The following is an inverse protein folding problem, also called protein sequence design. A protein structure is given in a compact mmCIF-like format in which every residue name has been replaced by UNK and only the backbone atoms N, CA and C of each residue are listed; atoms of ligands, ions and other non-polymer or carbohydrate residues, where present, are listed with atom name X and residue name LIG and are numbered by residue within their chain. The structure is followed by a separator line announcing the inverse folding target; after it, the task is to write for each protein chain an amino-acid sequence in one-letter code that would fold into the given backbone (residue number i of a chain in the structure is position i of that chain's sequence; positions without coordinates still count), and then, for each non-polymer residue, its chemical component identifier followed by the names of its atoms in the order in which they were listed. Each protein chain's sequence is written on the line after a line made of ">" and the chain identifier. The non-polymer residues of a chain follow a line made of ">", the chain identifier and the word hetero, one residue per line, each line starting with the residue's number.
data_IF_394032354821
#
_entry.id   IF_394032354821
#
_cell.length_a   1.000
_cell.length_b   1.000
_cell.length_c   1.000
_cell.angle_alpha   90.00
_cell.angle_beta   90.00
_cell.angle_gamma   90.00
#
_symmetry.space_group_name_H-M   'P 1'
#
loop_
_entity.id
_entity.type
_entity.pdbx_description
1 polymer ?
#
# COMPACT_ATOMS: atom_id res chain seq x y z
N UNK A 1 34.41 50.12 1.04
CA UNK A 1 34.78 49.59 -0.36
C UNK A 1 35.90 48.60 -0.61
N UNK A 2 35.21 47.13 -0.19
CA UNK A 2 36.08 46.19 -0.55
C UNK A 2 36.02 45.20 -1.24
N UNK A 3 35.32 45.47 -2.87
CA UNK A 3 35.74 44.16 -3.76
C UNK A 3 36.06 42.43 -3.61
N UNK A 4 35.56 41.18 -3.29
CA UNK A 4 35.78 40.25 -3.55
C UNK A 4 35.98 39.55 -4.63
N UNK A 5 36.98 39.24 -5.53
CA UNK A 5 36.93 38.46 -6.66
C UNK A 5 36.23 37.06 -6.57
N UNK A 6 35.18 36.74 -7.47
CA UNK A 6 34.43 35.63 -8.05
C UNK A 6 35.57 34.72 -9.02
N UNK A 7 35.39 33.40 -8.24
CA UNK A 7 36.17 31.93 -8.84
C UNK A 7 35.16 31.81 -10.31
N UNK A 8 36.20 31.55 -11.13
CA UNK A 8 35.75 30.63 -12.64
C UNK A 8 35.10 29.47 -12.59
N UNK A 9 33.81 29.71 -13.06
CA UNK A 9 32.86 28.08 -13.56
C UNK A 9 34.33 27.26 -14.74
N UNK A 10 34.90 25.91 -14.04
CA UNK A 10 34.68 25.24 -14.40
C UNK A 10 34.12 24.16 -14.85
N UNK A 11 33.87 23.89 -16.71
CA UNK A 11 32.98 23.10 -17.07
C UNK A 11 33.85 22.17 -17.63
N UNK A 12 33.25 20.76 -17.09
CA UNK A 12 33.68 19.15 -17.23
C UNK A 12 32.74 18.71 -18.27
N UNK A 13 33.12 18.82 -19.69
CA UNK A 13 32.22 18.19 -20.84
C UNK A 13 32.81 16.54 -20.21
N UNK A 14 31.32 15.89 -20.31
CA UNK A 14 32.01 14.16 -20.01
C UNK A 14 31.22 13.67 -21.82
N UNK A 15 31.95 12.66 -22.00
CA UNK A 15 31.62 12.08 -23.69
C UNK A 15 30.69 11.07 -23.56
N UNK A 16 29.93 10.77 -24.33
CA UNK A 16 28.95 9.44 -24.77
C UNK A 16 29.93 8.56 -25.32
N UNK A 17 29.76 7.46 -24.52
CA UNK A 17 30.05 5.77 -25.06
C UNK A 17 28.48 5.55 -25.17
N UNK A 18 28.78 5.19 -27.02
CA UNK A 18 27.26 4.56 -27.38
C UNK A 18 28.43 3.24 -27.62
N UNK A 19 27.83 2.34 -26.51
CA UNK A 19 28.05 0.49 -27.22
C UNK A 19 26.99 -0.14 -27.45
N UNK A 20 26.38 -0.34 -29.20
CA UNK A 20 25.83 -1.43 -29.36
C UNK A 20 26.03 -2.60 -29.66
N UNK A 21 24.99 -3.86 -29.04
CA UNK A 21 25.71 -5.20 -29.20
C UNK A 21 24.34 -5.81 -29.21
N UNK A 22 24.30 -6.31 -30.85
CA UNK A 22 23.55 -7.46 -31.39
C UNK A 22 23.96 -8.47 -31.11
N UNK A 23 23.10 -9.80 -30.79
CA UNK A 23 23.33 -11.11 -31.10
C UNK A 23 21.90 -11.54 -31.33
N UNK A 24 21.38 -11.90 -32.04
CA UNK A 24 21.56 -12.80 -32.68
C UNK A 24 20.39 -14.32 -32.47
N UNK A 25 19.63 -14.42 -32.79
CA UNK A 25 18.35 -15.67 -32.86
C UNK A 25 19.39 -16.83 -33.33
N UNK A 26 18.32 -18.44 -32.65
CA UNK A 26 18.69 -19.42 -33.08
C UNK A 26 17.62 -20.60 -32.55
N UNK A 27 16.55 -19.97 -34.31
CA UNK A 27 15.89 -21.52 -34.35
C UNK A 27 16.34 -22.67 -34.32
N UNK A 28 15.48 -23.30 -33.74
CA UNK A 28 16.03 -25.17 -33.65
C UNK A 28 14.46 -25.62 -33.95
N UNK A 29 14.53 -26.21 -35.38
CA UNK A 29 13.43 -26.79 -36.10
C UNK A 29 14.00 -28.38 -36.31
N UNK A 30 12.76 -29.21 -36.00
CA UNK A 30 13.05 -31.10 -35.89
C UNK A 30 11.79 -31.47 -35.39
N UNK A 31 10.84 -31.65 -36.32
CA UNK A 31 10.80 -33.01 -37.49
C UNK A 31 10.06 -34.12 -36.46
N UNK A 32 9.61 -34.72 -36.37
CA UNK A 32 8.58 -35.44 -37.75
C UNK A 32 8.52 -36.29 -37.26
N UNK A 33 6.78 -37.31 -37.36
CA UNK A 33 6.50 -38.44 -37.07
C UNK A 33 4.67 -38.97 -36.82
N UNK A 34 4.14 -39.01 -37.88
CA UNK A 34 3.05 -39.47 -38.26
C UNK A 34 3.19 -40.87 -38.47
N UNK A 35 2.07 -41.65 -37.69
CA UNK A 35 1.25 -43.20 -38.19
C UNK A 35 0.58 -43.66 -37.23
N UNK A 36 -0.54 -43.36 -37.92
CA UNK A 36 -2.17 -44.03 -38.29
C UNK A 36 -1.70 -45.70 -37.72
N UNK A 37 -3.16 -45.98 -37.93
CA UNK A 37 -4.13 -47.17 -37.76
C UNK A 37 -3.90 -47.89 -37.15
N UNK A 38 -5.74 -48.01 -36.35
CA UNK A 38 -6.37 -48.63 -37.40
C UNK A 38 -6.87 -50.44 -36.33
N UNK A 39 -7.87 -50.62 -36.23
CA UNK A 39 -8.59 -51.30 -35.80
C UNK A 39 -8.55 -52.51 -35.26
N UNK A 40 -9.59 -53.05 -35.13
CA UNK A 40 -10.46 -54.61 -34.74
C UNK A 40 -10.90 -54.92 -33.26
N UNK A 41 -12.39 -54.25 -32.90
CA UNK A 41 -13.08 -55.32 -33.42
C UNK A 41 -13.24 -56.74 -32.39
N UNK A 42 -14.20 -56.79 -31.60
CA UNK A 42 -15.00 -57.76 -31.78
C UNK A 42 -14.78 -59.00 -30.04
N UNK A 43 -15.52 -58.65 -29.42
CA UNK A 43 -16.86 -59.87 -29.19
C UNK A 43 -15.94 -60.97 -27.58
N UNK A 44 -16.43 -60.97 -26.70
CA UNK A 44 -17.36 -62.07 -26.67
C UNK A 44 -17.75 -62.20 -25.10
N UNK A 45 -19.00 -61.92 -24.37
CA UNK A 45 -19.49 -61.85 -23.79
C UNK A 45 -19.96 -63.00 -22.93
N UNK A 46 -20.12 -63.29 -21.53
CA UNK A 46 -20.86 -64.40 -20.83
C UNK A 46 -20.05 -64.65 -19.16
N UNK A 47 -21.29 -63.60 -18.91
CA UNK A 47 -21.67 -64.64 -17.24
C UNK A 47 -20.45 -65.11 -16.43
N UNK A 48 -20.66 -64.68 -15.08
CA UNK A 48 -21.01 -65.29 -13.75
C UNK A 48 -21.33 -64.54 -12.61
N UNK A 49 -22.46 -64.75 -11.96
CA UNK A 49 -22.73 -64.67 -10.73
C UNK A 49 -22.03 -64.33 -9.49
N UNK A 50 -22.05 -63.25 -8.24
CA UNK A 50 -22.05 -63.21 -7.27
C UNK A 50 -20.59 -62.94 -6.43
N UNK A 51 -20.42 -61.72 -6.36
CA UNK A 51 -19.46 -61.79 -4.38
C UNK A 51 -20.49 -60.40 -3.98
N UNK A 52 -21.14 -60.05 -3.10
CA UNK A 52 -21.28 -59.28 -2.19
C UNK A 52 -20.44 -58.83 -1.57
N UNK A 53 -19.35 -58.05 -1.94
CA UNK A 53 -18.42 -57.73 -0.96
C UNK A 53 -18.55 -56.19 -0.23
N UNK A 54 -19.18 -55.74 0.54
CA UNK A 54 -19.28 -54.51 1.41
C UNK A 54 -18.45 -53.42 0.69
N UNK A 55 -18.73 -52.64 0.10
CA UNK A 55 -18.34 -51.09 -0.16
C UNK A 55 -17.91 -50.24 1.30
N UNK A 56 -16.69 -50.01 1.53
CA UNK A 56 -16.71 -48.49 2.65
C UNK A 56 -17.34 -47.59 1.79
N UNK A 57 -18.02 -47.18 2.32
CA UNK A 57 -18.42 -45.50 2.14
C UNK A 57 -17.66 -44.40 1.70
N UNK A 58 -17.32 -44.25 0.56
CA UNK A 58 -17.02 -43.09 0.03
C UNK A 58 -17.34 -41.85 0.63
N UNK A 59 -16.42 -40.80 1.60
CA UNK A 59 -16.40 -40.01 2.10
C UNK A 59 -16.22 -39.04 0.81
N UNK A 60 -17.78 -38.73 0.48
CA UNK A 60 -17.66 -37.65 -0.52
C UNK A 60 -17.31 -36.15 0.39
N UNK A 61 -15.85 -35.70 0.52
CA UNK A 61 -15.95 -34.69 0.79
C UNK A 61 -16.51 -33.62 -0.01
N UNK A 62 -17.55 -33.16 0.75
CA UNK A 62 -18.64 -32.15 -0.22
C UNK A 62 -17.24 -30.91 0.47
N UNK A 63 -17.25 -30.29 -0.82
CA UNK A 63 -16.02 -29.20 -1.15
C UNK A 63 -17.23 -28.32 -0.37
N UNK A 64 -16.95 -27.31 1.17
CA UNK A 64 -17.39 -26.34 1.66
C UNK A 64 -17.25 -25.18 0.93
N UNK A 65 -18.55 -25.08 0.59
CA UNK A 65 -18.90 -23.74 -0.24
C UNK A 65 -18.05 -22.72 -0.09
N UNK A 66 -17.28 -22.27 -1.40
CA UNK A 66 -15.95 -21.25 -0.89
C UNK A 66 -16.83 -19.92 -0.22
N UNK A 67 -16.80 -19.73 0.70
CA UNK A 67 -17.46 -18.52 0.98
C UNK A 67 -17.13 -17.30 0.52
N UNK A 68 -18.36 -16.49 -0.11
CA UNK A 68 -18.39 -15.31 -0.38
C UNK A 68 -17.76 -14.74 0.23
N UNK A 69 -16.45 -13.74 0.02
CA UNK A 69 -15.87 -12.59 1.11
C UNK A 69 -17.00 -11.61 1.52
N UNK A 70 -17.11 -11.79 3.27
CA UNK A 70 -18.28 -11.38 4.04
C UNK A 70 -18.01 -9.93 3.96
N UNK A 71 -18.91 -8.91 3.84
CA UNK A 71 -18.56 -7.24 3.81
C UNK A 71 -18.23 -7.20 5.18
N UNK A 72 -17.12 -6.46 5.15
CA UNK A 72 -16.78 -5.55 6.57
C UNK A 72 -17.30 -4.91 7.30
N UNK A 73 -17.96 -5.70 8.64
CA UNK A 73 -18.85 -4.77 9.43
C UNK A 73 -17.95 -3.86 10.30
N UNK A 74 -18.43 -3.24 11.28
CA UNK A 74 -17.60 -2.19 12.61
C UNK A 74 -16.84 -2.83 13.06
N UNK A 75 -17.13 -3.97 13.55
CA UNK A 75 -16.56 -5.38 14.66
C UNK A 75 -15.33 -5.78 13.88
N UNK A 76 -15.73 -5.83 12.36
CA UNK A 76 -14.89 -6.64 11.44
C UNK A 76 -13.49 -5.60 11.25
N UNK A 77 -13.78 -4.20 11.37
CA UNK A 77 -13.00 -3.10 11.11
C UNK A 77 -12.21 -3.01 11.89
N UNK A 78 -12.71 -3.04 13.04
CA UNK A 78 -11.75 -2.80 14.48
C UNK A 78 -10.88 -4.10 14.63
N UNK A 79 -11.52 -5.01 14.26
CA UNK A 79 -10.70 -6.28 14.30
C UNK A 79 -9.61 -6.55 13.54
N UNK A 80 -9.57 -5.96 12.86
CA UNK A 80 -8.65 -5.93 11.58
C UNK A 80 -7.43 -4.65 11.63
N UNK A 81 -7.98 -3.75 12.61
CA UNK A 81 -6.30 -2.93 13.05
C UNK A 81 -5.19 -3.72 13.42
N UNK A 82 -4.12 -3.11 13.25
CA UNK A 82 -3.03 -3.81 13.73
C UNK A 82 -2.98 -2.88 15.11
N UNK A 83 -2.39 -4.13 16.30
CA UNK A 83 -1.84 -3.95 17.52
C UNK A 83 -0.38 -3.29 17.67
N UNK A 84 0.04 -3.35 18.68
CA UNK A 84 1.71 -2.81 19.11
C UNK A 84 2.34 -3.99 18.86
N UNK A 85 1.93 -5.71 18.74
CA UNK A 85 2.60 -6.84 18.78
C UNK A 85 2.75 -7.32 17.18
N UNK A 86 1.59 -6.08 16.24
CA UNK A 86 2.08 -6.32 14.96
C UNK A 86 3.47 -5.69 14.35
N UNK A 87 3.73 -4.83 14.84
CA UNK A 87 5.01 -3.87 14.69
C UNK A 87 6.34 -4.19 15.19
N UNK A 88 7.13 -4.04 14.62
CA UNK A 88 8.74 -4.21 15.45
C UNK A 88 8.75 -3.13 15.79
N UNK A 89 9.86 -2.65 16.94
CA UNK A 89 10.15 -2.25 18.23
C UNK A 89 9.17 -1.77 19.19
N UNK A 90 9.46 -0.25 19.62
CA UNK A 90 8.67 0.22 21.07
C UNK A 90 7.55 1.03 20.77
N UNK A 91 6.80 0.41 19.56
CA UNK A 91 5.55 1.27 19.56
C UNK A 91 4.45 1.03 20.26
N UNK A 92 4.35 2.67 21.03
CA UNK A 92 2.58 2.64 21.79
C UNK A 92 1.57 3.42 20.77
N UNK A 93 0.18 2.22 21.16
CA UNK A 93 -0.54 2.86 20.84
C UNK A 93 -1.38 4.03 21.19
N UNK A 94 -1.98 4.88 20.40
CA UNK A 94 -2.17 6.22 20.70
C UNK A 94 -3.63 6.06 21.48
N UNK A 95 -4.55 6.66 22.48
CA UNK A 95 -5.65 6.46 22.74
C UNK A 95 -6.63 6.97 22.14
N UNK A 96 -6.52 8.00 21.54
CA UNK A 96 -7.25 8.89 20.60
C UNK A 96 -6.36 9.27 18.94
N UNK A 97 -6.62 8.06 18.44
CA UNK A 97 -6.38 8.32 17.13
C UNK A 97 -7.06 9.31 15.99
N UNK A 98 -7.86 9.32 16.59
CA UNK A 98 -9.26 10.58 15.77
C UNK A 98 -8.24 12.22 16.28
N UNK A 99 -7.82 12.37 17.17
CA UNK A 99 -7.29 13.56 17.21
C UNK A 99 -5.86 13.46 16.50
N UNK A 100 -5.72 12.23 16.18
CA UNK A 100 -4.41 12.90 15.45
C UNK A 100 -4.40 13.38 13.55
N UNK A 101 -5.76 13.15 13.36
CA UNK A 101 -6.60 14.13 12.14
C UNK A 101 -6.32 15.59 12.21
N UNK A 102 -6.62 15.96 13.76
CA UNK A 102 -6.49 17.63 13.99
C UNK A 102 -5.23 17.85 14.27
N UNK A 103 -4.38 17.53 14.95
CA UNK A 103 -3.14 17.30 15.45
C UNK A 103 -2.07 16.52 15.04
N UNK A 104 -1.44 16.10 13.97
CA UNK A 104 -0.59 15.71 13.76
C UNK A 104 0.61 16.13 14.32
N UNK A 105 0.91 16.04 15.39
CA UNK A 105 1.35 16.91 16.50
C UNK A 105 3.12 15.35 16.29
N UNK A 106 4.14 16.58 15.66
CA UNK A 106 5.64 15.75 15.98
C UNK A 106 6.58 16.67 16.75
N UNK A 107 6.75 16.04 17.75
CA UNK A 107 7.62 17.09 19.00
C UNK A 107 6.74 18.26 19.02
N UNK A 108 7.22 19.41 18.68
CA UNK A 108 6.70 20.90 19.54
C UNK A 108 5.93 21.31 18.03
N UNK A 109 5.64 20.90 16.91
CA UNK A 109 5.45 21.51 15.56
C UNK A 109 4.19 20.51 15.09
N UNK A 110 2.93 21.30 14.90
CA UNK A 110 1.76 20.94 14.71
C UNK A 110 2.39 20.38 13.06
N UNK A 111 1.98 19.00 12.76
CA UNK A 111 2.39 18.75 11.35
C UNK A 111 0.59 19.36 9.95
N UNK A 112 0.22 19.59 11.18
CA UNK A 112 -1.44 19.80 9.90
C UNK A 112 -0.98 20.99 9.39
N UNK A 113 -0.13 22.07 10.36
CA UNK A 113 0.38 23.16 9.62
C UNK A 113 1.32 23.06 8.09
N UNK A 114 1.76 22.37 8.03
CA UNK A 114 2.19 21.49 6.33
C UNK A 114 1.18 21.30 5.58
N UNK A 115 -0.01 20.67 5.82
CA UNK A 115 -1.07 20.11 4.88
C UNK A 115 -1.67 21.25 4.74
N UNK A 116 -2.14 22.01 5.30
CA UNK A 116 -3.44 22.91 4.86
C UNK A 116 -3.06 24.19 4.17
N UNK A 117 -1.82 24.06 3.51
CA UNK A 117 -1.18 25.03 2.61
C UNK A 117 -2.00 24.99 1.47
N UNK A 118 -2.21 25.70 0.38
CA UNK A 118 -2.97 25.80 -1.07
C UNK A 118 -1.92 25.63 -2.00
N UNK A 119 -2.43 25.26 -3.39
CA UNK A 119 -1.81 25.28 -4.29
C UNK A 119 -2.05 25.13 -5.70
N UNK A 120 -2.47 25.82 -6.47
CA UNK A 120 -3.38 26.11 -7.74
C UNK A 120 -3.64 24.89 -8.74
N UNK A 121 -2.56 24.06 -8.70
CA UNK A 121 -3.08 22.37 -9.16
C UNK A 121 -3.58 21.82 -8.34
N UNK A 122 -5.19 21.13 -9.01
CA UNK A 122 -6.17 20.81 -8.47
C UNK A 122 -5.76 19.83 -7.80
N UNK A 123 -5.06 18.76 -8.59
CA UNK A 123 -4.83 17.21 -8.35
C UNK A 123 -3.89 17.12 -6.72
N UNK A 124 -2.89 18.11 -6.77
CA UNK A 124 -1.53 18.32 -5.85
C UNK A 124 -2.60 19.04 -4.73
N UNK A 125 -3.56 20.00 -5.10
CA UNK A 125 -4.57 20.14 -3.50
C UNK A 125 -5.06 18.89 -3.31
N UNK A 126 -6.04 18.49 -3.40
CA UNK A 126 -6.97 17.42 -3.27
C UNK A 126 -5.96 16.16 -2.50
N UNK A 127 -4.50 16.17 -3.16
CA UNK A 127 -3.22 15.16 -2.13
C UNK A 127 -3.14 16.25 -0.79
N UNK A 128 -3.14 16.96 -0.13
CA UNK A 128 -2.80 17.38 0.68
C UNK A 128 -4.41 17.88 1.48
N UNK A 129 -5.41 17.80 1.06
CA UNK A 129 -6.57 17.96 1.73
C UNK A 129 -7.14 16.49 2.42
N UNK A 130 -6.34 15.62 1.10
CA UNK A 130 -6.99 14.27 1.64
C UNK A 130 -5.82 13.71 2.85
N UNK A 131 -4.50 14.04 2.87
CA UNK A 131 -3.73 13.87 3.38
C UNK A 131 -4.31 14.40 4.95
N UNK A 132 -4.80 15.45 4.82
CA UNK A 132 -5.24 16.54 6.02
C UNK A 132 -6.27 15.61 7.18
N UNK A 133 -7.19 15.46 5.64
CA UNK A 133 -8.27 14.94 5.96
C UNK A 133 -8.37 13.25 6.57
N UNK A 134 -6.96 12.06 6.05
CA UNK A 134 -7.28 11.19 5.93
C UNK A 134 -7.88 10.36 5.30
N UNK A 135 -8.67 10.97 4.27
CA UNK A 135 -9.60 10.42 3.47
C UNK A 135 -8.48 9.74 2.42
N UNK A 136 -7.51 9.34 1.84
CA UNK A 136 -7.08 9.23 1.01
C UNK A 136 -7.68 8.31 -0.21
N UNK A 137 -7.98 7.25 0.06
CA UNK A 137 -9.22 6.81 -0.68
C UNK A 137 -10.55 7.32 -1.18
N UNK A 138 -11.20 8.23 -0.26
CA UNK A 138 -11.97 8.18 -0.18
C UNK A 138 -13.09 8.68 1.19
N UNK A 139 -14.50 8.95 1.37
CA UNK A 139 -14.98 8.65 2.29
C UNK A 139 -15.13 7.46 2.07
N UNK A 140 -15.31 6.49 3.17
CA UNK A 140 -15.82 5.03 3.33
C UNK A 140 -17.34 5.04 3.26
N UNK A 141 -18.11 3.58 2.09
CA UNK A 141 -19.49 4.29 2.06
C UNK A 141 -19.77 2.60 3.36
N UNK A 142 -18.92 2.34 4.06
CA UNK A 142 -19.46 1.21 5.31
C UNK A 142 -18.91 1.48 6.58
N UNK A 143 -18.45 0.20 6.87
CA UNK A 143 -17.67 0.18 7.84
C UNK A 143 -16.03 0.62 8.24
N UNK A 144 -15.91 1.52 9.10
CA UNK A 144 -14.41 2.31 8.87
C UNK A 144 -14.09 2.26 10.37
N UNK A 145 -12.84 1.51 10.82
CA UNK A 145 -11.72 1.88 12.11
C UNK A 145 -10.13 2.37 11.89
N UNK A 146 -9.75 2.97 13.05
CA UNK A 146 -8.95 3.86 12.75
C UNK A 146 -7.86 3.27 14.39
N UNK A 147 -6.76 3.10 13.71
CA UNK A 147 -5.71 3.58 15.12
C UNK A 147 -4.41 3.90 14.86
N UNK A 148 -3.68 5.00 15.57
CA UNK A 148 -2.63 5.07 15.69
C UNK A 148 -1.18 4.75 16.55
N UNK A 149 0.04 4.97 16.13
CA UNK A 149 1.05 4.89 17.15
C UNK A 149 1.98 5.49 16.90
N UNK A 150 3.07 5.57 18.30
CA UNK A 150 4.22 6.75 18.42
C UNK A 150 5.35 5.39 18.65
N UNK A 151 6.23 5.94 17.93
CA UNK A 151 7.72 5.66 18.52
C UNK A 151 8.33 6.52 18.44
N UNK A 152 8.96 7.52 19.38
CA UNK A 152 10.13 8.80 19.25
C UNK A 152 9.57 9.98 19.04
N UNK A 153 10.03 10.54 17.93
CA UNK A 153 9.73 10.88 16.74
C UNK A 153 8.89 10.72 15.81
N UNK A 154 8.54 9.22 15.57
CA UNK A 154 7.78 8.81 14.21
C UNK A 154 6.53 8.47 14.66
N UNK A 155 5.41 8.61 13.89
CA UNK A 155 4.24 8.21 13.81
C UNK A 155 3.30 7.33 12.87
N UNK A 156 2.88 6.16 13.19
CA UNK A 156 2.09 5.75 12.63
C UNK A 156 0.47 5.56 12.65
N UNK A 157 -0.10 5.75 11.39
CA UNK A 157 -1.44 5.55 11.44
C UNK A 157 -2.04 4.88 10.39
N UNK A 158 -2.84 4.14 10.91
CA UNK A 158 -3.76 2.79 10.19
C UNK A 158 -5.07 3.14 9.76
N UNK A 159 -5.93 3.03 8.87
CA UNK A 159 -7.47 3.26 8.46
C UNK A 159 -7.66 1.92 7.72
N UNK A 160 -8.66 0.76 8.68
CA UNK A 160 -9.26 -0.26 7.62
C UNK A 160 -10.61 0.00 7.60
N UNK A 161 -11.11 0.41 5.64
CA UNK A 161 -12.47 0.61 5.39
C UNK A 161 -12.95 -0.25 4.43
N UNK A 162 -14.09 -0.21 4.52
CA UNK A 162 -14.82 -0.66 3.42
C UNK A 162 -15.92 0.68 2.92
N UNK A 163 -15.54 0.10 1.10
CA UNK A 163 -15.42 1.37 0.01
C UNK A 163 -16.28 0.81 -1.18
N UNK A 164 -17.36 1.73 -1.89
CA UNK A 164 -17.66 1.65 -3.18
C UNK A 164 -16.33 1.41 -3.83
N UNK A 165 -16.62 -0.22 -4.54
CA UNK A 165 -15.68 -0.64 -5.64
C UNK A 165 -15.24 0.15 -6.63
N UNK A 166 -15.85 0.79 -7.26
CA UNK A 166 -15.30 1.41 -8.41
C UNK A 166 -15.06 3.02 -8.14
N UNK A 167 -15.11 3.72 -6.63
CA UNK A 167 -14.72 4.65 -6.32
C UNK A 167 -13.35 4.56 -5.78
N UNK A 168 -13.09 3.30 -5.06
CA UNK A 168 -11.59 2.38 -4.41
C UNK A 168 -10.66 2.62 -5.76
N UNK A 169 -11.32 1.89 -6.58
CA UNK A 169 -10.64 1.56 -7.77
C UNK A 169 -10.03 2.82 -8.35
N UNK A 170 -10.60 3.89 -8.71
CA UNK A 170 -10.39 5.48 -8.86
C UNK A 170 -9.51 6.38 -8.06
N UNK A 171 -9.67 5.93 -6.78
CA UNK A 171 -8.92 6.68 -6.02
C UNK A 171 -7.35 5.84 -5.94
N UNK A 172 -7.13 4.60 -5.82
CA UNK A 172 -6.08 4.27 -6.31
C UNK A 172 -5.63 4.06 -7.93
N UNK A 173 -5.51 4.35 -9.08
CA UNK A 173 -5.65 4.97 -10.30
C UNK A 173 -5.12 6.38 -10.03
N UNK A 174 -5.99 7.34 -9.33
CA UNK A 174 -5.85 8.81 -8.72
C UNK A 174 -4.36 8.63 -8.20
N UNK A 175 -4.31 8.02 -7.16
CA UNK A 175 -2.81 8.08 -6.12
C UNK A 175 -1.57 7.36 -7.39
N UNK A 176 -2.04 6.14 -8.44
CA UNK A 176 -0.70 6.06 -9.44
C UNK A 176 -0.40 7.38 -9.85
N UNK A 177 -1.14 7.81 -10.25
CA UNK A 177 -0.87 9.20 -11.10
C UNK A 177 -0.22 10.50 -10.39
N UNK A 178 -0.49 10.49 -8.81
CA UNK A 178 0.31 11.86 -8.23
C UNK A 178 2.06 12.09 -8.58
N UNK A 179 2.58 10.87 -8.60
CA UNK A 179 4.18 11.04 -8.72
C UNK A 179 4.21 11.54 -10.18
N UNK A 180 3.61 11.48 -10.97
CA UNK A 180 3.42 12.39 -12.41
C UNK A 180 2.85 13.85 -12.50
N UNK A 181 1.61 13.83 -11.90
CA UNK A 181 1.07 14.82 -11.71
C UNK A 181 1.29 15.96 -10.87
N UNK A 182 2.14 15.68 -9.98
CA UNK A 182 2.64 16.78 -8.76
C UNK A 182 3.86 16.10 -8.26
N UNK A 183 4.76 15.55 -9.13
CA UNK A 183 6.42 15.47 -8.72
C UNK A 183 6.62 16.03 -7.59
N UNK A 184 6.70 18.07 -8.11
CA UNK A 184 6.80 18.83 -7.60
C UNK A 184 5.95 19.82 -7.47
N UNK A 185 5.57 20.58 -6.31
CA UNK A 185 4.96 21.54 -6.60
C UNK A 185 5.15 22.90 -5.46
N UNK A 186 5.03 23.87 -5.70
CA UNK A 186 4.32 24.75 -4.15
C UNK A 186 3.25 25.37 -3.88
N UNK A 187 3.38 25.15 -2.31
CA UNK A 187 2.13 25.10 -2.04
C UNK A 187 2.10 26.73 -0.31
N UNK A 188 1.31 27.12 -0.81
CA UNK A 188 1.26 28.58 -0.04
C UNK A 188 0.50 28.46 1.48
N UNK A 189 1.18 28.47 2.49
CA UNK A 189 0.42 28.71 4.06
C UNK A 189 -0.65 29.72 4.08
N UNK A 190 -1.48 29.87 5.13
CA UNK A 190 -2.53 30.79 5.81
C UNK A 190 -1.92 31.89 5.68
N UNK A 191 -0.72 31.87 6.40
CA UNK A 191 0.48 33.37 6.65
C UNK A 191 1.16 34.00 5.11
N UNK A 192 1.15 33.31 4.17
CA UNK A 192 2.03 33.47 2.57
C UNK A 192 3.35 32.44 2.88
N UNK A 193 3.58 31.91 4.23
CA UNK A 193 5.06 31.01 3.43
C UNK A 193 4.99 30.03 2.94
N UNK A 194 5.81 29.84 1.98
CA UNK A 194 5.72 28.90 0.57
C UNK A 194 6.62 27.82 0.89
N UNK A 195 6.06 26.17 1.19
CA UNK A 195 6.36 25.09 1.13
C UNK A 195 6.70 24.23 -0.30
N UNK A 196 7.78 23.56 -0.56
CA UNK A 196 7.68 22.75 -1.58
C UNK A 196 7.58 21.51 -1.27
N UNK A 197 6.64 20.49 -1.89
CA UNK A 197 5.74 19.63 -1.91
C UNK A 197 6.40 19.03 -2.62
N UNK A 198 6.95 17.75 -2.65
CA UNK A 198 7.76 16.55 -3.71
C UNK A 198 6.82 15.09 -3.76
N UNK A 199 6.31 14.81 -4.67
CA UNK A 199 5.51 13.39 -4.84
C UNK A 199 6.67 12.89 -5.43
N UNK A 200 6.78 10.84 -4.95
CA UNK A 200 7.57 10.12 -5.08
C UNK A 200 6.76 8.54 -5.17
N UNK A 201 7.00 7.79 -5.54
CA UNK A 201 6.31 6.50 -5.89
C UNK A 201 7.24 6.10 -4.78
N UNK A 202 6.14 4.80 -4.10
CA UNK A 202 7.03 4.46 -2.88
C UNK A 202 6.30 2.94 -3.16
N UNK A 203 7.74 2.02 -2.85
CA UNK A 203 7.38 0.01 -3.06
C UNK A 203 6.78 -0.23 -2.32
N UNK A 204 5.36 -0.27 -2.67
CA UNK A 204 4.62 -1.64 -1.60
C UNK A 204 4.77 -3.27 -2.07
N UNK A 205 5.03 -4.08 -1.34
CA UNK A 205 5.00 -5.59 -1.46
C UNK A 205 3.85 -5.57 -1.97
N UNK A 206 3.87 -6.97 -3.03
CA UNK A 206 2.79 -7.36 -3.21
C UNK A 206 2.04 -7.94 -2.31
N UNK A 207 0.65 -7.33 -2.01
CA UNK A 207 -0.30 -7.80 -1.25
C UNK A 207 -1.60 -6.85 -1.49
N UNK A 208 -2.56 -7.87 -0.93
CA UNK A 208 -3.94 -7.66 -1.43
C UNK A 208 -4.42 -7.53 -2.99
N UNK A 209 -5.59 -6.91 -3.39
CA UNK A 209 -5.36 -7.27 -4.74
C UNK A 209 -4.91 -6.38 -5.92
N UNK A 210 -5.20 -4.95 -5.73
CA UNK A 210 -4.45 -3.59 -5.82
C UNK A 210 -3.69 -2.82 -4.47
N UNK A 211 -2.26 -2.16 -4.83
CA UNK A 211 -1.66 -1.40 -4.16
C UNK A 211 -1.27 -0.42 -4.60
N UNK A 212 -0.98 0.87 -4.09
CA UNK A 212 -0.62 2.11 -4.46
C UNK A 212 0.53 2.37 -3.18
N UNK A 213 1.86 3.03 -3.37
CA UNK A 213 2.41 3.32 -2.72
C UNK A 213 3.15 4.98 -2.70
N UNK A 214 2.74 5.98 -1.92
CA UNK A 214 3.45 7.42 -2.05
C UNK A 214 4.71 7.67 -1.13
N UNK A 215 5.76 8.33 -1.76
CA UNK A 215 6.68 9.37 -0.87
C UNK A 215 6.41 10.44 -0.76
N UNK A 216 6.14 11.33 0.51
CA UNK A 216 5.74 13.13 0.37
C UNK A 216 6.61 13.85 1.39
N UNK A 217 7.70 14.58 0.65
CA UNK A 217 8.28 15.37 1.56
C UNK A 217 7.23 16.95 1.19
N UNK A 218 7.67 17.49 2.36
CA UNK A 218 7.01 18.90 2.29
C UNK A 218 8.25 19.50 3.19
N UNK A 219 8.89 20.71 2.46
CA UNK A 219 9.98 21.41 2.55
C UNK A 219 9.42 23.15 3.15
N UNK A 220 9.55 23.53 3.85
CA UNK A 220 9.38 24.67 4.58
C UNK A 220 9.45 25.61 6.08
N UNK A 221 8.47 26.54 6.20
CA UNK A 221 8.84 26.76 7.24
C UNK A 221 8.08 26.06 8.30
N UNK A 222 8.09 25.87 9.61
CA UNK A 222 7.52 25.37 10.71
C UNK A 222 7.69 26.01 11.83
N UNK A 223 6.84 26.83 12.35
CA UNK A 223 7.19 27.90 13.91
C UNK A 223 8.12 28.39 13.69
N UNK A 224 8.38 29.45 12.39
CA UNK A 224 9.45 30.10 12.04
C UNK A 224 10.91 29.79 11.48
N UNK A 225 10.93 28.22 11.59
CA UNK A 225 12.20 27.03 11.40
C UNK A 225 12.16 25.88 10.29
N UNK A 226 13.19 26.41 9.57
CA UNK A 226 13.37 25.18 8.35
C UNK A 226 13.24 24.15 8.93
N UNK A 227 11.98 23.45 8.61
CA UNK A 227 11.51 21.86 8.56
C UNK A 227 11.67 20.69 7.66
N UNK A 228 11.20 19.62 7.57
CA UNK A 228 10.61 18.90 6.56
C UNK A 228 10.02 17.92 7.33
N UNK A 229 8.71 18.12 6.70
CA UNK A 229 7.70 16.64 7.05
C UNK A 229 8.15 15.62 5.87
N UNK A 230 8.29 14.66 6.54
CA UNK A 230 8.47 13.33 5.26
C UNK A 230 6.70 11.97 5.94
N UNK A 231 6.55 11.95 4.73
CA UNK A 231 5.33 10.45 5.21
C UNK A 231 5.64 9.90 3.72
N UNK A 232 5.51 8.81 4.50
CA UNK A 232 5.40 7.17 3.59
C UNK A 232 3.61 6.88 3.71
N UNK A 233 3.40 6.05 2.69
CA UNK A 233 1.80 5.92 2.66
C UNK A 233 2.02 5.15 1.55
N UNK A 234 0.86 3.74 2.73
CA UNK A 234 0.38 2.42 1.73
C UNK A 234 -0.81 2.33 1.64
N UNK A 235 -1.34 2.28 0.52
CA UNK A 235 -2.75 1.57 0.49
C UNK A 235 -2.67 0.36 -0.10
N UNK A 236 -3.84 -0.22 0.31
CA UNK A 236 -3.77 -1.76 0.00
C UNK A 236 -5.61 -2.11 -0.12
N UNK A 237 -5.74 -3.21 -1.22
CA UNK A 237 -6.71 -3.17 -1.42
C UNK A 237 -7.23 -4.60 -1.55
N UNK A 238 -8.21 -4.83 -0.78
CA UNK A 238 -8.95 -6.69 -0.54
C UNK A 238 -10.23 -6.41 -0.74
N UNK A 239 -10.85 -7.23 -1.74
CA UNK A 239 -11.96 -7.06 -2.55
C UNK A 239 -12.60 -5.25 -2.42
N UNK A 240 -13.81 -4.81 -1.46
CA UNK A 240 -14.32 -4.02 -1.41
C UNK A 240 -13.95 -3.20 -0.33
N UNK A 241 -13.06 -3.56 -0.19
CA UNK A 241 -12.63 -3.52 1.53
C UNK A 241 -10.84 -2.51 1.11
N UNK A 242 -10.08 -1.94 2.03
CA UNK A 242 -8.94 -1.19 1.80
C UNK A 242 -8.45 -1.01 2.91
N UNK A 243 -7.18 -0.96 3.34
CA UNK A 243 -6.55 -0.60 4.56
C UNK A 243 -5.64 0.64 3.94
N UNK A 244 -5.05 1.97 4.40
CA UNK A 244 -4.36 3.02 4.44
C UNK A 244 -3.21 2.80 5.91
N UNK A 245 -2.27 2.43 5.17
CA UNK A 245 -1.00 3.03 6.68
C UNK A 245 -0.55 4.14 5.96
N UNK A 246 -0.15 5.59 6.79
CA UNK A 246 0.79 6.29 6.68
C UNK A 246 1.64 6.65 7.83
N UNK A 247 2.89 6.30 7.52
CA UNK A 247 3.89 6.74 8.95
C UNK A 247 4.68 7.81 8.37
N UNK A 248 5.59 9.06 9.17
CA UNK A 248 6.41 9.81 9.21
C UNK A 248 6.70 10.75 10.47
N UNK A 249 6.92 11.96 10.01
CA UNK A 249 7.55 12.62 11.09
C UNK A 249 7.79 13.69 10.63
N UNK A 250 8.72 15.12 11.53
CA UNK A 250 9.90 16.15 10.90
C UNK A 250 11.24 15.96 10.96
N UNK A 251 11.50 14.41 11.73
CA UNK A 251 13.01 14.25 11.06
C UNK A 251 13.05 12.92 10.26
N UNK A 252 12.44 12.64 9.45
CA UNK A 252 11.82 11.52 8.55
C UNK A 252 11.03 10.33 8.84
N UNK A 253 10.28 9.80 7.75
CA UNK A 253 10.23 8.78 8.16
C UNK A 253 10.89 7.64 7.63
N UNK A 254 10.78 5.89 8.35
CA UNK A 254 11.08 4.48 7.89
C UNK A 254 10.20 3.82 6.85
N UNK A 255 10.10 3.93 5.72
CA UNK A 255 9.58 3.08 5.04
C UNK A 255 9.21 1.63 5.37
N UNK A 256 10.18 1.25 5.80
CA UNK A 256 10.27 -0.40 6.47
C UNK A 256 8.66 -0.37 7.32
N UNK A 257 8.62 0.44 8.04
CA UNK A 257 7.39 0.45 9.36
C UNK A 257 6.13 0.43 8.58
N UNK A 258 6.22 1.42 7.28
CA UNK A 258 4.70 1.23 6.61
C UNK A 258 5.01 0.05 5.86
N UNK A 259 5.62 -0.43 5.20
CA UNK A 259 5.55 -1.78 4.69
C UNK A 259 5.21 -3.20 5.35
N UNK A 260 5.88 -2.87 6.68
CA UNK A 260 5.33 -3.75 7.46
C UNK A 260 3.87 -3.54 8.10
N UNK A 261 3.42 -2.33 8.40
CA UNK A 261 1.97 -1.90 8.30
C UNK A 261 1.26 -2.69 7.85
N UNK A 262 1.62 -2.09 6.54
CA UNK A 262 1.11 -2.57 5.60
C UNK A 262 0.43 -4.26 5.09
N UNK A 263 1.77 -4.42 5.67
CA UNK A 263 1.46 -6.50 5.45
C UNK A 263 1.14 -6.63 6.43
N UNK A 264 1.00 -6.33 7.54
CA UNK A 264 0.80 -6.84 8.98
C UNK A 264 -1.47 -6.85 8.70
N UNK A 265 -1.52 -5.39 8.56
CA UNK A 265 -2.68 -5.06 8.24
C UNK A 265 -3.43 -5.79 7.20
N UNK A 266 -2.98 -6.18 6.21
CA UNK A 266 -3.45 -6.86 5.02
C UNK A 266 -4.02 -8.21 5.39
N UNK A 267 -3.00 -8.88 6.27
CA UNK A 267 -3.12 -10.04 6.86
C UNK A 267 -4.48 -10.46 7.31
N UNK A 268 -4.50 -9.26 8.93
CA UNK A 268 -5.30 -9.21 9.46
C UNK A 268 -7.07 -9.04 8.91
N UNK A 269 -6.81 -7.99 7.68
CA UNK A 269 -7.91 -7.59 6.66
C UNK A 269 -8.55 -9.09 6.37
N UNK A 270 -7.57 -9.46 5.38
CA UNK A 270 -8.09 -10.72 4.82
C UNK A 270 -8.54 -12.11 5.93
N UNK A 271 -7.97 -12.35 6.93
CA UNK A 271 -8.55 -12.75 7.72
C UNK A 271 -9.95 -12.89 8.55
N UNK A 272 -10.29 -11.20 8.84
CA UNK A 272 -11.45 -10.60 9.24
C UNK A 272 -12.55 -11.17 7.93
N UNK A 273 -12.14 -10.94 6.76
CA UNK A 273 -12.82 -10.87 5.61
C UNK A 273 -13.20 -12.61 5.09
N UNK A 274 -12.36 -13.07 5.83
CA UNK A 274 -12.98 -14.55 5.81
C UNK A 274 -13.27 -15.55 6.82
N UNK A 275 -14.23 -14.64 8.01
CA UNK A 275 -14.81 -15.24 9.23
C UNK A 275 -13.67 -15.35 10.05
N UNK A 276 -12.45 -14.88 9.82
CA UNK A 276 -11.78 -15.65 11.54
C UNK A 276 -11.36 -14.29 11.99
N UNK A 277 -10.45 -14.42 13.22
CA UNK A 277 -10.22 -13.48 14.45
C UNK A 277 -8.33 -13.41 13.69
N UNK A 278 -7.83 -12.09 13.75
CA UNK A 278 -6.78 -12.08 13.43
C UNK A 278 -6.07 -12.30 15.05
N UNK A 279 -4.64 -13.05 15.00
CA UNK A 279 -4.12 -13.57 16.63
C UNK A 279 -2.96 -12.26 16.25
N UNK A 280 -2.36 -11.47 17.02
CA UNK A 280 -1.24 -10.82 17.06
C UNK A 280 0.01 -11.69 16.56
N UNK A 281 0.85 -11.03 15.55
CA UNK A 281 1.56 -12.02 15.02
C UNK A 281 3.48 -11.88 15.95
N UNK A 282 3.79 -12.57 16.99
CA UNK A 282 5.00 -12.32 17.29
C UNK A 282 6.19 -12.04 16.35
N UNK A 283 6.64 -10.96 16.19
CA UNK A 283 8.47 -10.82 15.95
C UNK A 283 9.39 -11.92 16.21
N UNK A 284 9.12 -12.15 15.08
CA UNK A 284 10.27 -13.38 14.71
C UNK A 284 11.89 -12.53 15.37
N UNK A 285 11.65 -12.20 16.00
CA UNK A 285 13.52 -11.82 16.42
C UNK A 285 14.37 -13.29 16.04
N UNK A 286 14.64 -13.38 15.14
CA UNK A 286 15.88 -14.19 14.79
C UNK A 286 17.19 -13.41 14.32
#
# INVERSE_FOLDING_TARGET
>A
MSRRPVPPLRFVASALAVGALLTTAACSDGGGGSTTAADTAAEQARAAEEDVAKQPPTNSRTASPSASPSTLTESGAEAALLTEADLEGDWNQVADAEKWRETLLVGEVDVSDFLTAKTEAAECQRLLDRLYSQDLLGKPSGASALTGFEQGGSRLLEQVAAYDRAALDDALKWMDSLPVDCDQFTATGETGEKRTVQVTEASVPGLGDAREGLHVTVRGPAAGNPATLTLDIAAVRVGSSALTVTGGGLDGGELSYVEQGARQGTERLKTVLAGGTPSPQPTNLD
#
